data_IF_301646662889
#
_entry.id   IF_301646662889
#
_cell.length_a   1.000
_cell.length_b   1.000
_cell.length_c   1.000
_cell.angle_alpha   90.00
_cell.angle_beta   90.00
_cell.angle_gamma   90.00
#
_symmetry.space_group_name_H-M   'P 1'
#
loop_
_entity.id
_entity.type
_entity.pdbx_description
1 polymer ?
#
# COMPACT_ATOMS: atom_id res chain seq x y z
N UNK A 1 5.30 -7.16 -11.41
CA UNK A 1 5.16 -8.57 -10.12
C UNK A 1 6.23 -9.51 -9.75
N UNK A 2 7.25 -8.87 -8.88
CA UNK A 2 8.52 -10.09 -8.03
C UNK A 2 8.37 -10.80 -6.95
N UNK A 3 8.19 -11.69 -7.48
CA UNK A 3 8.33 -13.12 -6.39
C UNK A 3 9.75 -13.48 -5.55
N UNK A 4 10.07 -14.12 -4.60
CA UNK A 4 11.26 -14.38 -4.46
C UNK A 4 11.63 -15.63 -4.98
N UNK A 5 12.70 -15.86 -5.02
CA UNK A 5 13.60 -16.72 -6.11
C UNK A 5 13.37 -18.32 -6.13
N UNK A 6 13.46 -18.46 -4.44
CA UNK A 6 13.60 -19.65 -3.74
C UNK A 6 12.26 -19.74 -2.46
N UNK A 7 11.28 -20.38 -3.04
CA UNK A 7 10.11 -20.64 -1.38
C UNK A 7 10.88 -21.30 -0.23
N UNK A 8 11.92 -21.59 -0.39
CA UNK A 8 12.61 -22.33 0.78
C UNK A 8 13.58 -21.54 1.77
N UNK A 9 13.52 -21.42 2.31
CA UNK A 9 14.81 -20.72 3.44
C UNK A 9 15.43 -22.03 3.78
N UNK A 10 16.91 -21.77 4.34
CA UNK A 10 17.75 -22.46 4.82
C UNK A 10 17.60 -22.19 6.34
N UNK A 11 17.97 -23.19 7.16
CA UNK A 11 17.65 -23.98 8.43
C UNK A 11 18.37 -22.58 9.20
N UNK A 12 17.74 -21.91 10.03
CA UNK A 12 18.30 -20.46 10.93
C UNK A 12 18.40 -19.20 10.31
N UNK A 13 18.07 -19.19 8.31
CA UNK A 13 17.98 -18.30 7.82
C UNK A 13 16.77 -16.86 7.95
N UNK A 14 16.96 -16.25 9.56
CA UNK A 14 16.05 -15.63 9.70
C UNK A 14 15.43 -14.06 8.68
N UNK A 15 16.87 -13.94 8.24
CA UNK A 15 16.47 -12.72 7.03
C UNK A 15 15.43 -13.18 5.80
N UNK A 16 15.87 -14.99 5.14
CA UNK A 16 14.97 -15.15 4.58
C UNK A 16 13.81 -15.18 4.68
N UNK A 17 13.23 -15.68 6.09
CA UNK A 17 12.27 -16.05 6.64
C UNK A 17 11.18 -14.73 7.00
N UNK A 18 12.13 -13.79 7.37
CA UNK A 18 11.36 -12.68 6.98
C UNK A 18 11.02 -11.49 5.89
N UNK A 19 12.11 -11.53 4.75
CA UNK A 19 11.83 -11.11 3.49
C UNK A 19 10.20 -11.37 2.86
N UNK A 20 9.84 -10.81 2.48
CA UNK A 20 8.18 -10.64 1.43
C UNK A 20 8.63 -11.41 0.53
N UNK A 21 7.68 -12.60 0.92
CA UNK A 21 7.51 -13.73 -0.80
C UNK A 21 7.47 -12.97 -1.48
N UNK A 22 6.62 -11.45 -2.12
CA UNK A 22 6.15 -11.18 -2.86
C UNK A 22 6.30 -9.44 -2.99
N UNK A 23 6.17 -8.88 -4.39
CA UNK A 23 6.38 -7.61 -4.17
C UNK A 23 5.66 -7.25 -5.34
N UNK A 24 4.67 -6.12 -5.25
CA UNK A 24 4.22 -5.39 -6.65
C UNK A 24 4.64 -4.26 -6.25
N UNK A 25 3.85 -3.64 -8.24
CA UNK A 25 4.84 -2.52 -7.96
C UNK A 25 3.83 -1.85 -8.99
N UNK A 26 2.90 -0.23 -8.66
CA UNK A 26 1.87 -0.35 -9.08
C UNK A 26 1.85 1.76 -9.58
N UNK A 27 1.25 2.01 -10.18
CA UNK A 27 1.41 3.21 -10.47
C UNK A 27 0.06 3.87 -10.90
N UNK A 28 -0.36 4.64 -10.25
CA UNK A 28 -1.83 5.12 -10.10
C UNK A 28 -1.44 6.94 -10.56
N UNK A 29 -2.84 7.38 -11.17
CA UNK A 29 -2.29 8.66 -11.92
C UNK A 29 -3.75 9.53 -11.69
N UNK A 30 -3.82 10.58 -11.22
CA UNK A 30 -5.24 11.45 -10.95
C UNK A 30 -4.52 13.35 -11.66
N UNK A 31 -5.95 13.68 -12.07
CA UNK A 31 -5.70 14.81 -12.03
C UNK A 31 -5.31 15.89 -10.79
N UNK A 32 -4.73 17.05 -10.48
CA UNK A 32 -4.69 17.94 -9.49
C UNK A 32 -6.26 18.04 -8.93
N UNK A 33 -6.58 18.32 -7.44
CA UNK A 33 -7.45 18.50 -6.68
C UNK A 33 -8.64 17.43 -6.99
N UNK A 34 -8.29 16.27 -7.25
CA UNK A 34 -9.24 15.51 -7.83
C UNK A 34 -10.39 15.06 -6.62
N UNK A 35 -11.87 15.30 -6.93
CA UNK A 35 -12.85 15.48 -5.98
C UNK A 35 -12.99 14.57 -5.27
N UNK A 36 -12.93 14.21 -3.58
CA UNK A 36 -13.61 13.25 -2.94
C UNK A 36 -15.55 12.91 -2.96
N UNK A 37 -15.43 11.78 -3.08
CA UNK A 37 -16.97 11.49 -3.03
C UNK A 37 -17.58 12.06 -1.96
N UNK A 38 -18.86 12.16 -1.66
CA UNK A 38 -19.52 12.07 -0.73
C UNK A 38 -20.01 11.40 0.40
N UNK A 39 -19.07 10.12 0.59
CA UNK A 39 -18.66 8.88 1.50
C UNK A 39 -17.12 9.55 2.13
N UNK A 40 -16.71 10.52 1.63
CA UNK A 40 -15.29 11.14 1.80
C UNK A 40 -14.06 10.42 1.97
N UNK A 41 -14.30 10.08 1.07
CA UNK A 41 -13.21 8.48 0.83
C UNK A 41 -12.72 8.24 -0.61
N UNK A 42 -11.85 8.52 -1.31
CA UNK A 42 -11.77 7.39 -3.11
C UNK A 42 -11.11 6.38 -2.64
N UNK A 43 -11.36 5.18 -3.23
CA UNK A 43 -10.00 4.19 -3.55
C UNK A 43 -9.37 4.29 -4.42
N UNK A 44 -8.18 3.74 -3.91
CA UNK A 44 -6.83 3.87 -4.85
C UNK A 44 -6.35 2.72 -4.90
N UNK A 45 -6.52 1.92 -3.88
CA UNK A 45 -5.89 0.13 -4.16
C UNK A 45 -6.38 -0.70 -3.30
N UNK A 46 -6.51 -1.94 -3.70
CA UNK A 46 -7.09 -3.24 -2.99
C UNK A 46 -6.12 -3.87 -2.51
N UNK A 47 -5.45 -4.39 -1.62
CA UNK A 47 -4.31 -5.57 -1.44
C UNK A 47 -5.68 -6.72 -0.84
N UNK A 48 -5.69 -7.67 -1.47
CA UNK A 48 -6.15 -9.41 -0.81
C UNK A 48 -5.25 -10.09 -0.43
N UNK A 49 -5.24 -10.83 0.47
CA UNK A 49 -4.53 -12.15 0.80
C UNK A 49 -5.40 -13.38 1.00
N UNK A 50 -4.87 -14.29 1.05
CA UNK A 50 -5.37 -15.44 1.16
C UNK A 50 -6.26 -15.87 2.44
N UNK A 51 -7.33 -16.07 2.38
CA UNK A 51 -8.52 -16.49 3.96
C UNK A 51 -8.03 -17.87 3.76
N UNK A 52 -7.20 -18.04 5.20
CA UNK A 52 -6.92 -19.51 5.23
C UNK A 52 -7.81 -19.66 6.98
N UNK A 53 -8.05 -21.20 6.86
CA UNK A 53 -8.60 -21.34 8.90
C UNK A 53 -7.43 -20.96 9.33
N UNK A 54 -7.81 -20.19 10.81
CA UNK A 54 -6.24 -20.34 11.66
C UNK A 54 -5.50 -19.06 11.29
N UNK A 55 -5.05 -18.51 10.08
CA UNK A 55 -4.67 -17.36 9.70
C UNK A 55 -4.85 -16.21 10.26
N UNK A 56 -4.51 -15.23 10.79
CA UNK A 56 -4.58 -13.97 11.03
C UNK A 56 -3.42 -12.98 9.98
N UNK A 57 -4.25 -11.95 9.49
CA UNK A 57 -3.64 -11.08 8.26
C UNK A 57 -3.69 -9.56 8.90
N UNK A 58 -2.30 -9.49 8.97
CA UNK A 58 -2.20 -7.86 9.44
C UNK A 58 -1.64 -6.97 8.17
N UNK A 59 -2.49 -5.59 8.28
CA UNK A 59 -1.93 -4.66 6.74
C UNK A 59 -1.77 -3.06 7.28
N UNK A 60 -0.58 -2.72 7.06
CA UNK A 60 0.26 -1.65 7.31
C UNK A 60 0.35 -0.86 6.51
N UNK A 61 0.28 0.64 6.46
CA UNK A 61 0.64 1.59 5.28
C UNK A 61 1.89 2.20 5.61
N UNK A 62 2.91 2.63 5.08
CA UNK A 62 3.90 3.76 4.90
C UNK A 62 3.62 4.42 3.90
N UNK A 63 4.25 6.36 4.10
CA UNK A 63 4.97 6.89 3.19
C UNK A 63 6.31 6.88 3.22
N UNK A 64 6.74 6.59 1.77
CA UNK A 64 8.23 6.23 1.68
C UNK A 64 8.91 7.73 1.29
N UNK A 65 8.01 8.39 0.52
CA UNK A 65 8.47 9.43 -0.75
C UNK A 65 7.75 10.20 -0.70
N UNK A 66 7.37 11.70 -1.10
CA UNK A 66 6.12 12.68 -1.30
C UNK A 66 7.36 14.18 -1.88
N UNK A 67 7.24 14.09 -2.99
CA UNK A 67 7.89 15.33 -3.75
C UNK A 67 6.79 16.02 -4.41
N UNK A 68 6.91 17.27 -4.61
CA UNK A 68 5.82 18.29 -4.80
C UNK A 68 6.84 19.48 -5.32
N UNK A 69 6.18 20.21 -6.64
CA UNK A 69 6.30 21.06 -7.39
C UNK A 69 6.71 22.70 -5.85
N UNK A 70 7.33 23.65 -6.38
CA UNK A 70 7.27 24.92 -5.26
C UNK A 70 6.05 25.55 -5.74
N UNK A 71 5.68 25.90 -4.10
CA UNK A 71 3.95 26.01 -3.81
C UNK A 71 3.20 25.37 -3.99
N UNK A 72 3.47 23.93 -3.87
CA UNK A 72 2.39 22.90 -3.93
C UNK A 72 2.67 22.11 -2.59
N UNK A 73 1.13 21.99 -2.06
CA UNK A 73 1.24 21.50 -0.29
C UNK A 73 1.48 19.93 -0.98
N UNK A 74 2.42 19.07 -0.54
CA UNK A 74 3.30 18.20 0.07
C UNK A 74 2.16 17.30 0.70
N UNK A 75 1.50 16.01 -0.13
CA UNK A 75 1.17 14.98 0.56
C UNK A 75 2.19 14.75 1.95
N UNK A 76 0.97 14.18 2.81
CA UNK A 76 1.56 13.52 3.69
C UNK A 76 0.37 12.01 4.38
N UNK A 77 1.20 11.46 5.43
CA UNK A 77 1.01 10.20 5.40
C UNK A 77 -0.90 9.97 5.67
N UNK A 78 -1.13 11.33 6.55
CA UNK A 78 -2.36 11.60 7.05
C UNK A 78 -3.85 12.01 5.50
N UNK A 79 -2.95 12.39 4.57
CA UNK A 79 -3.81 12.34 3.34
C UNK A 79 -4.76 10.80 3.20
N UNK A 80 -4.09 9.45 3.14
CA UNK A 80 -4.55 8.40 2.91
C UNK A 80 -4.70 7.38 4.48
N UNK A 81 -5.71 6.57 3.91
CA UNK A 81 -6.05 5.78 4.78
C UNK A 81 -6.07 4.13 4.13
N UNK A 82 -5.88 2.94 5.63
CA UNK A 82 -6.67 1.49 5.21
C UNK A 82 -8.00 1.30 5.71
N UNK A 83 -8.83 1.25 4.67
CA UNK A 83 -10.20 0.96 5.01
C UNK A 83 -9.77 -0.98 5.19
N UNK A 84 -10.62 -1.84 6.16
CA UNK A 84 -10.77 -3.13 6.36
C UNK A 84 -11.94 -3.98 6.59
N UNK A 85 -12.60 -3.89 5.14
CA UNK A 85 -13.91 -4.26 4.73
C UNK A 85 -14.00 -5.90 5.17
N UNK A 86 -12.74 -6.43 5.10
CA UNK A 86 -12.70 -7.61 5.55
C UNK A 86 -11.40 -8.17 6.67
N UNK A 87 -10.98 -9.23 6.91
CA UNK A 87 -10.08 -9.91 7.56
C UNK A 87 -8.82 -9.74 6.78
N UNK A 88 -8.88 -10.18 5.38
CA UNK A 88 -7.90 -10.65 4.59
C UNK A 88 -7.72 -9.82 3.36
N UNK A 89 -8.82 -8.54 3.66
CA UNK A 89 -8.58 -7.23 2.84
C UNK A 89 -8.54 -5.69 3.49
N UNK A 90 -7.31 -5.69 2.72
CA UNK A 90 -7.44 -3.75 3.18
C UNK A 90 -7.20 -3.60 1.94
N UNK A 91 -7.87 -1.86 2.10
CA UNK A 91 -8.05 -0.91 0.71
C UNK A 91 -7.59 0.63 1.22
N UNK A 92 -6.55 1.01 0.53
CA UNK A 92 -5.44 2.23 0.48
C UNK A 92 -7.12 3.40 -0.12
N UNK A 93 -7.19 4.45 0.73
CA UNK A 93 -8.18 5.44 -0.06
C UNK A 93 -7.33 6.51 0.78
N UNK A 94 -7.83 7.60 -0.37
CA UNK A 94 -7.22 9.08 -0.44
C UNK A 94 -8.09 9.65 0.48
N UNK A 95 -8.20 10.22 1.57
CA UNK A 95 -9.24 11.11 2.61
C UNK A 95 -9.74 12.09 2.33
N UNK A 96 -8.42 12.97 1.36
CA UNK A 96 -8.80 14.44 0.74
C UNK A 96 -7.87 14.77 -0.60
N UNK A 97 -8.36 15.71 -0.99
CA UNK A 97 -7.92 16.07 -2.63
C UNK A 97 -6.38 16.21 -2.20
N UNK A 98 -5.58 16.26 -3.60
CA UNK A 98 -4.36 16.52 -3.55
C UNK A 98 -4.13 17.72 -4.53
N UNK A 99 -3.32 18.86 -4.38
CA UNK A 99 -2.88 19.57 -5.35
C UNK A 99 -1.62 19.07 -6.34
N UNK A 100 -1.61 19.17 -7.60
CA UNK A 100 -0.42 18.60 -8.07
C UNK A 100 0.24 20.06 -8.50
N UNK A 101 1.57 19.86 -9.45
CA UNK A 101 1.46 18.65 -9.66
C UNK A 101 2.51 17.71 -8.18
N UNK A 102 2.31 16.58 -8.11
CA UNK A 102 3.63 15.89 -7.07
C UNK A 102 3.62 14.47 -7.14
N UNK A 103 4.44 13.76 -7.25
CA UNK A 103 4.73 12.55 -6.51
C UNK A 103 5.13 11.62 -5.80
N UNK A 104 3.78 10.52 -5.32
CA UNK A 104 4.22 10.13 -3.95
C UNK A 104 4.22 8.79 -3.74
N UNK A 105 5.39 8.18 -2.99
CA UNK A 105 5.64 6.73 -3.06
C UNK A 105 5.08 6.14 -1.86
N UNK A 106 4.11 4.91 -1.48
CA UNK A 106 3.58 4.43 -0.64
C UNK A 106 3.91 2.72 -0.29
N UNK A 107 4.44 2.10 0.69
CA UNK A 107 4.63 0.91 0.97
C UNK A 107 3.28 0.79 1.40
N UNK A 108 2.53 -0.22 1.26
CA UNK A 108 1.40 -1.06 1.60
C UNK A 108 1.89 -2.60 1.89
N UNK A 109 2.34 -3.04 2.97
CA UNK A 109 2.75 -4.52 3.64
C UNK A 109 1.53 -5.08 4.20
N UNK A 110 1.55 -6.48 3.72
CA UNK A 110 0.97 -7.61 4.25
C UNK A 110 1.67 -8.33 4.95
N UNK A 111 0.78 -9.11 6.61
CA UNK A 111 1.81 -10.10 6.85
C UNK A 111 0.84 -10.96 7.57
N UNK A 112 1.39 -12.63 7.58
CA UNK A 112 0.29 -13.70 7.21
C UNK A 112 1.11 -14.29 8.74
N UNK A 113 0.29 -14.74 9.82
CA UNK A 113 0.22 -15.56 10.84
C UNK A 113 -0.62 -16.63 11.27
N UNK A 114 -0.22 -18.11 11.40
CA UNK A 114 -0.75 -19.04 11.32
C UNK A 114 -0.46 -19.75 12.73
N UNK A 115 -1.06 -19.73 13.74
CA UNK A 115 -1.24 -20.03 14.93
C UNK A 115 -0.47 -19.11 15.97
N UNK A 116 -0.41 -18.03 15.34
CA UNK A 116 0.85 -16.90 15.78
C UNK A 116 2.29 -17.03 15.48
N UNK A 117 2.27 -18.12 14.71
CA UNK A 117 3.76 -17.72 14.18
C UNK A 117 4.04 -17.13 12.47
N UNK A 118 5.02 -16.42 12.51
CA UNK A 118 4.91 -15.74 10.75
C UNK A 118 4.82 -16.66 9.92
N UNK A 119 3.84 -16.67 8.85
CA UNK A 119 4.04 -17.27 7.87
C UNK A 119 4.48 -16.64 6.39
N UNK A 120 4.45 -15.45 6.57
CA UNK A 120 5.29 -14.92 5.16
C UNK A 120 4.59 -13.32 5.02
N UNK A 121 4.79 -12.51 3.99
CA UNK A 121 4.78 -10.97 3.90
C UNK A 121 4.65 -11.16 2.46
N UNK A 122 4.17 -9.70 2.12
CA UNK A 122 3.97 -9.23 0.40
C UNK A 122 3.89 -7.94 0.92
N UNK A 123 4.51 -7.11 -0.12
CA UNK A 123 4.67 -5.53 -0.36
C UNK A 123 4.10 -5.37 -1.29
N UNK A 124 3.22 -3.99 -1.21
CA UNK A 124 2.84 -3.08 -2.59
C UNK A 124 3.79 -2.49 -2.74
N UNK A 125 4.64 -1.54 -3.47
CA UNK A 125 5.12 -0.44 -3.68
C UNK A 125 3.79 0.04 -4.87
N UNK A 126 3.42 1.92 -3.89
CA UNK A 126 2.63 2.37 -4.92
C UNK A 126 3.44 3.86 -5.37
N UNK A 127 2.94 3.93 -6.78
CA UNK A 127 3.72 5.17 -7.00
C UNK A 127 2.38 5.94 -7.50
N UNK A 128 2.22 7.38 -6.74
CA UNK A 128 1.42 7.96 -6.88
C UNK A 128 1.56 9.48 -7.81
N UNK A 129 1.21 9.45 -9.30
CA UNK A 129 1.32 10.86 -9.77
C UNK A 129 0.29 11.63 -9.96
N UNK A 130 0.17 12.65 -9.07
CA UNK A 130 -1.21 13.83 -9.53
C UNK A 130 -0.56 14.78 -10.32
N UNK A 131 -1.41 15.08 -11.02
CA UNK A 131 -1.08 16.31 -12.18
C UNK A 131 -1.20 17.28 -12.16
N UNK A 132 -0.41 18.33 -13.10
CA UNK A 132 -0.41 19.71 -12.72
C UNK A 132 -1.66 20.93 -13.10
N UNK A 133 -2.76 19.74 -13.81
CA UNK A 133 -4.10 19.78 -14.34
C UNK A 133 -5.32 19.40 -13.40
N UNK A 134 -6.63 20.29 -13.29
CA UNK A 134 -7.29 19.91 -13.08
C UNK A 134 -8.88 19.66 -13.88
N UNK A 135 -9.56 18.83 -13.18
CA UNK A 135 -10.54 18.30 -14.27
C UNK A 135 -11.62 19.36 -14.90
#
# INVERSE_FOLDING_TARGET
RCVRSSRYCLPGDIACYQSPSHFSFNFITFVSMLPIPRTGQLELFTMRGTHLPGSVVRFSMALVNSRAAPGVTRATEACFALKRPSPSQAVLVLTRSLPGPQEIELDLSMEIYHDTAFAGSAVAKLFIYVTQYEF
#
